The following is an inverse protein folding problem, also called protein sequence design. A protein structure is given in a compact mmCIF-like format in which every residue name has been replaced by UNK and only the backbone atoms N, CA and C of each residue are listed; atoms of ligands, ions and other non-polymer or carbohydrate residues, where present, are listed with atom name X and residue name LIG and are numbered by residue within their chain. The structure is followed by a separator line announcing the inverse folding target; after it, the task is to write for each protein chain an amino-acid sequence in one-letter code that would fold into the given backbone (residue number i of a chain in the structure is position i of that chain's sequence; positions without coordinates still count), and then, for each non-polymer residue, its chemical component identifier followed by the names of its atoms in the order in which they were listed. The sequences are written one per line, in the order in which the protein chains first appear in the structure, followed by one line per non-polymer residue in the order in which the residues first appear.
data_IF_208961924916
#
_entry.id   IF_208961924916
#
_cell.length_a   1.000
_cell.length_b   1.000
_cell.length_c   1.000
_cell.angle_alpha   90.00
_cell.angle_beta   90.00
_cell.angle_gamma   90.00
#
_symmetry.space_group_name_H-M   'P 1'
#
loop_
_entity.id
_entity.type
_entity.pdbx_description
1 polymer ?
#
# COMPACT_ATOMS: atom_id res chain seq x y z
N UNK A 1 26.54 -6.96 -10.21
CA UNK A 1 24.99 -6.05 -10.52
C UNK A 1 23.81 -6.97 -11.18
N UNK A 2 23.15 -7.28 -10.92
CA UNK A 2 22.03 -7.86 -12.10
C UNK A 2 21.04 -7.01 -12.25
N UNK A 3 20.75 -6.43 -13.46
CA UNK A 3 20.33 -5.61 -13.58
C UNK A 3 18.32 -6.13 -14.17
N UNK A 4 17.52 -6.06 -13.51
CA UNK A 4 16.12 -6.44 -13.98
C UNK A 4 15.23 -5.26 -14.65
N UNK A 5 14.95 -5.60 -15.71
CA UNK A 5 14.32 -4.57 -16.79
C UNK A 5 12.71 -4.88 -16.08
N UNK A 6 11.89 -3.53 -15.78
CA UNK A 6 10.80 -3.72 -15.63
C UNK A 6 10.02 -3.03 -17.05
N UNK A 7 9.40 -3.76 -18.12
CA UNK A 7 9.00 -2.96 -18.95
C UNK A 7 7.61 -3.15 -18.73
N UNK A 8 7.39 -1.45 -18.98
CA UNK A 8 5.47 -0.86 -19.09
C UNK A 8 4.99 -1.11 -20.35
N UNK A 9 3.80 -1.92 -20.33
CA UNK A 9 2.85 -2.29 -21.02
C UNK A 9 2.27 -1.31 -21.86
N UNK A 10 2.68 -0.59 -22.91
CA UNK A 10 2.24 0.45 -24.05
C UNK A 10 0.83 -0.62 -24.10
N UNK A 11 -0.13 0.16 -25.14
CA UNK A 11 -0.92 -0.32 -25.35
C UNK A 11 -1.00 -0.36 -27.14
N UNK A 12 -1.06 -1.65 -27.41
CA UNK A 12 -0.86 -1.40 -29.00
C UNK A 12 -2.83 -0.82 -29.37
N UNK A 13 -2.92 0.31 -29.95
CA UNK A 13 -3.95 0.32 -30.47
C UNK A 13 -4.91 -0.77 -31.35
N UNK A 14 -5.82 -1.62 -31.83
CA UNK A 14 -6.30 -2.14 -32.66
C UNK A 14 -7.64 -2.59 -32.19
N UNK A 15 -8.50 -1.46 -32.83
CA UNK A 15 -10.08 -1.72 -32.95
C UNK A 15 -10.14 -2.91 -33.99
N UNK A 16 -11.19 -3.72 -33.59
CA UNK A 16 -12.60 -4.25 -34.94
C UNK A 16 -13.20 -4.70 -33.90
N UNK A 17 -14.56 -4.96 -33.88
CA UNK A 17 -15.84 -5.39 -33.03
C UNK A 17 -16.01 -6.73 -32.87
N UNK A 18 -16.68 -6.51 -31.66
CA UNK A 18 -17.83 -8.06 -31.58
C UNK A 18 -18.55 -7.50 -30.49
N UNK A 19 -20.11 -7.69 -30.35
CA UNK A 19 -20.77 -7.76 -29.82
C UNK A 19 -21.18 -8.74 -28.60
N UNK A 20 -22.15 -8.34 -27.70
CA UNK A 20 -22.31 -9.09 -26.26
C UNK A 20 -21.34 -8.95 -25.16
N UNK A 21 -21.85 -9.07 -23.87
CA UNK A 21 -22.83 -8.77 -23.60
C UNK A 21 -22.83 -8.37 -21.57
N UNK A 22 -23.68 -7.18 -21.39
CA UNK A 22 -24.06 -7.38 -19.98
C UNK A 22 -22.82 -7.76 -18.64
N UNK A 23 -21.73 -7.15 -18.07
CA UNK A 23 -21.58 -7.78 -16.71
C UNK A 23 -22.35 -6.58 -15.91
N UNK A 24 -23.06 -7.10 -15.49
CA UNK A 24 -23.85 -6.95 -13.99
C UNK A 24 -23.44 -7.43 -12.90
N UNK A 25 -22.15 -6.76 -12.24
CA UNK A 25 -22.21 -6.00 -11.05
C UNK A 25 -21.78 -5.20 -10.68
N UNK A 26 -22.45 -3.87 -10.77
CA UNK A 26 -21.78 -2.60 -9.86
C UNK A 26 -21.39 -3.02 -8.11
N UNK A 27 -20.34 -3.65 -8.28
CA UNK A 27 -19.05 -3.53 -7.05
C UNK A 27 -19.19 -2.22 -6.93
N UNK A 28 -19.46 -1.18 -5.89
CA UNK A 28 -19.61 -0.32 -5.41
C UNK A 28 -18.28 0.24 -4.96
N UNK A 29 -17.91 0.42 -5.25
CA UNK A 29 -16.25 1.17 -5.32
C UNK A 29 -16.48 2.30 -3.95
N UNK A 30 -15.71 1.94 -2.96
CA UNK A 30 -16.10 2.87 -1.69
C UNK A 30 -15.24 4.29 -2.17
N UNK A 31 -15.86 5.05 -1.64
CA UNK A 31 -14.54 6.77 -1.67
C UNK A 31 -13.36 6.57 -1.19
N UNK A 32 -12.89 6.43 -2.12
CA UNK A 32 -11.05 6.73 -2.02
C UNK A 32 -10.77 5.05 -2.24
N UNK A 33 -11.26 4.59 -2.67
CA UNK A 33 -10.78 2.66 -2.72
C UNK A 33 -10.21 2.61 -3.71
N UNK A 34 -8.46 2.17 -3.61
CA UNK A 34 -7.84 1.75 -5.47
C UNK A 34 -7.67 0.46 -5.27
N UNK A 35 -8.43 -0.21 -6.53
CA UNK A 35 -8.47 -1.37 -7.26
C UNK A 35 -7.21 -1.69 -7.59
N UNK A 36 -5.98 -2.28 -7.28
CA UNK A 36 -5.10 -2.87 -8.07
C UNK A 36 -5.53 -3.33 -9.28
N UNK A 37 -5.10 -3.50 -10.73
CA UNK A 37 -4.78 -4.66 -11.95
C UNK A 37 -4.02 -5.05 -12.50
N UNK A 38 -3.94 -6.11 -13.43
CA UNK A 38 -2.98 -6.11 -14.05
C UNK A 38 -2.04 -5.60 -14.25
N UNK A 39 -2.52 -4.46 -14.94
CA UNK A 39 -2.13 -2.99 -16.03
C UNK A 39 -1.51 -2.05 -14.61
N UNK A 40 -1.80 -2.10 -13.56
CA UNK A 40 -0.80 -1.20 -12.50
C UNK A 40 1.00 -2.27 -12.20
N UNK A 41 0.81 -3.46 -12.49
CA UNK A 41 1.73 -4.09 -12.17
C UNK A 41 2.65 -4.44 -13.02
N UNK A 42 3.97 -4.12 -12.59
CA UNK A 42 5.50 -4.24 -13.53
C UNK A 42 5.57 -5.69 -13.69
N UNK A 43 6.00 -5.71 -15.27
CA UNK A 43 6.80 -6.96 -15.46
C UNK A 43 8.14 -7.10 -14.69
N UNK A 44 7.98 -7.81 -13.56
CA UNK A 44 9.49 -8.76 -13.37
C UNK A 44 10.33 -9.66 -13.21
N UNK A 45 11.34 -9.62 -13.70
CA UNK A 45 11.95 -11.09 -13.91
C UNK A 45 12.90 -11.12 -12.52
N UNK A 46 12.44 -11.60 -11.64
CA UNK A 46 13.50 -11.89 -10.29
C UNK A 46 14.38 -13.12 -10.22
N UNK A 47 15.59 -12.95 -9.54
CA UNK A 47 16.02 -14.11 -9.35
C UNK A 47 16.10 -15.30 -8.09
N UNK A 48 16.05 -16.19 -8.48
CA UNK A 48 15.84 -17.06 -7.42
C UNK A 48 16.61 -17.29 -5.74
N UNK A 49 16.65 -15.83 -4.92
CA UNK A 49 17.07 -15.26 -3.99
C UNK A 49 16.44 -14.30 -3.15
N UNK A 50 16.44 -14.32 -1.75
CA UNK A 50 16.10 -13.13 -1.30
C UNK A 50 16.86 -12.02 -1.47
N UNK A 51 16.32 -10.44 -1.84
CA UNK A 51 16.71 -9.17 -2.11
C UNK A 51 16.15 -8.26 -2.26
N UNK A 52 16.71 -7.20 -2.63
CA UNK A 52 16.27 -5.73 -2.43
C UNK A 52 15.75 -5.44 -3.79
N UNK A 53 14.30 -4.98 -3.89
CA UNK A 53 14.27 -4.42 -5.34
C UNK A 53 13.97 -3.10 -5.59
N UNK A 54 14.93 -2.20 -5.76
CA UNK A 54 15.55 -0.90 -5.37
C UNK A 54 14.38 -0.62 -6.65
N UNK A 55 13.85 0.88 -6.34
CA UNK A 55 13.42 1.57 -7.43
C UNK A 55 13.33 2.92 -7.40
N UNK A 56 13.92 3.92 -8.70
CA UNK A 56 13.70 5.07 -9.13
C UNK A 56 12.28 5.51 -10.02
N UNK A 57 11.37 6.53 -9.57
CA UNK A 57 10.62 6.47 -10.56
C UNK A 57 11.59 8.20 -11.48
N UNK A 58 10.66 8.13 -12.40
CA UNK A 58 10.93 9.35 -13.54
C UNK A 58 10.88 10.75 -12.94
N UNK A 59 11.13 11.28 -12.65
CA UNK A 59 10.85 12.36 -12.44
C UNK A 59 10.51 13.59 -13.33
N UNK A 60 9.46 14.05 -13.32
CA UNK A 60 8.58 14.97 -14.64
C UNK A 60 9.55 16.29 -14.67
N UNK A 61 9.71 15.85 -16.16
CA UNK A 61 10.02 16.95 -16.76
C UNK A 61 9.32 18.23 -16.92
N UNK A 62 8.41 19.08 -15.71
CA UNK A 62 7.88 19.85 -16.14
C UNK A 62 8.77 21.44 -15.82
N UNK A 63 8.77 22.26 -16.57
CA UNK A 63 9.65 23.32 -16.02
C UNK A 63 8.67 24.36 -15.05
N UNK A 64 9.36 24.72 -14.46
CA UNK A 64 8.76 25.59 -13.28
C UNK A 64 8.15 25.15 -11.96
N UNK A 65 8.68 23.79 -11.05
CA UNK A 65 8.26 23.94 -9.82
C UNK A 65 9.41 23.15 -9.42
N UNK A 66 10.37 24.32 -9.01
CA UNK A 66 11.44 24.19 -7.81
C UNK A 66 11.29 22.54 -6.58
N UNK A 67 13.02 21.70 -7.39
CA UNK A 67 13.24 21.39 -6.32
C UNK A 67 12.83 21.28 -5.13
N UNK A 68 12.19 19.68 -4.94
CA UNK A 68 11.55 19.30 -3.41
C UNK A 68 12.12 18.08 -2.75
N UNK A 69 13.39 18.91 -2.60
CA UNK A 69 14.63 18.73 -1.22
C UNK A 69 15.13 19.97 -0.68
N UNK A 70 14.31 20.43 0.31
CA UNK A 70 14.45 21.26 1.08
C UNK A 70 14.33 20.12 2.25
N UNK A 71 15.78 19.82 2.91
CA UNK A 71 16.04 19.35 4.41
C UNK A 71 16.02 20.57 5.32
N UNK A 72 15.17 20.52 6.44
CA UNK A 72 15.21 21.63 7.64
C UNK A 72 13.80 22.17 7.20
N UNK A 73 12.49 21.66 7.26
CA UNK A 73 11.65 22.94 7.89
C UNK A 73 10.99 22.25 9.65
N UNK A 74 11.04 22.38 10.60
CA UNK A 74 10.53 22.52 12.03
C UNK A 74 9.14 22.31 11.71
N UNK A 75 8.62 21.06 12.23
CA UNK A 75 7.40 20.76 12.06
C UNK A 75 6.67 21.67 13.35
N UNK A 76 5.82 22.58 12.18
CA UNK A 76 4.91 23.55 13.00
C UNK A 76 3.39 22.91 12.53
N UNK A 77 2.12 22.74 13.65
CA UNK A 77 0.76 22.53 13.57
C UNK A 77 0.08 23.11 13.42
N UNK A 78 -0.86 23.44 11.81
CA UNK A 78 -1.77 23.94 11.62
C UNK A 78 -2.88 23.03 13.02
N UNK A 79 -3.18 24.89 13.30
CA UNK A 79 -4.13 24.73 14.04
C UNK A 79 -5.63 25.19 13.36
N UNK A 80 -6.57 24.06 13.59
CA UNK A 80 -7.44 24.54 12.81
C UNK A 80 -7.99 24.60 11.20
N UNK A 81 -8.53 24.35 10.50
CA UNK A 81 -9.88 24.53 9.48
C UNK A 81 -8.85 24.79 7.73
N UNK A 82 -8.72 23.85 6.84
CA UNK A 82 -9.01 24.20 5.51
C UNK A 82 -9.99 23.22 5.01
N UNK A 83 -11.04 22.95 4.88
CA UNK A 83 -11.83 22.31 3.75
C UNK A 83 -11.06 21.82 3.17
N UNK A 84 -10.64 21.29 2.34
CA UNK A 84 -10.14 21.05 0.80
C UNK A 84 -10.91 19.85 0.15
N UNK A 85 -11.52 21.10 -0.51
CA UNK A 85 -12.45 20.57 -1.54
C UNK A 85 -11.70 19.16 -2.34
N UNK A 86 -12.75 18.35 -2.55
CA UNK A 86 -12.90 17.25 -3.12
C UNK A 86 -12.88 17.72 -4.71
N UNK A 87 -11.47 18.20 -5.25
CA UNK A 87 -10.97 18.05 -6.82
C UNK A 87 -10.90 16.69 -6.82
N UNK A 88 -11.85 15.59 -7.60
CA UNK A 88 -11.03 14.65 -8.01
C UNK A 88 -10.28 14.39 -9.27
N UNK A 89 -9.10 14.18 -8.52
CA UNK A 89 -7.88 14.51 -9.07
C UNK A 89 -7.10 12.56 -8.80
N UNK A 90 -7.98 11.75 -9.29
CA UNK A 90 -7.72 10.66 -9.59
C UNK A 90 -7.23 10.15 -10.94
N UNK A 91 -6.71 11.47 -11.67
CA UNK A 91 -5.79 11.86 -12.50
C UNK A 91 -4.61 11.29 -12.97
N UNK A 92 -3.91 11.13 -11.55
CA UNK A 92 -2.02 10.81 -11.84
C UNK A 92 -2.68 8.84 -12.26
N UNK A 93 -2.68 8.90 -13.73
CA UNK A 93 -1.76 7.62 -14.19
C UNK A 93 -0.80 7.46 -13.40
N UNK A 94 -0.13 6.20 -12.81
CA UNK A 94 0.64 5.16 -11.93
C UNK A 94 1.64 5.40 -13.29
N UNK A 95 2.34 6.36 -13.58
CA UNK A 95 3.25 6.08 -14.50
C UNK A 95 4.32 4.85 -13.47
N UNK A 96 4.64 3.78 -14.38
CA UNK A 96 5.44 3.03 -14.15
C UNK A 96 6.59 3.16 -13.34
N UNK A 97 7.32 2.30 -12.74
CA UNK A 97 8.87 2.44 -12.31
C UNK A 97 9.59 2.85 -13.43
N UNK A 98 10.65 4.14 -13.06
CA UNK A 98 11.49 4.93 -14.21
C UNK A 98 12.52 3.41 -14.20
N UNK A 99 13.02 3.15 -13.08
CA UNK A 99 14.55 2.07 -13.18
C UNK A 99 14.28 1.11 -12.18
N UNK A 100 14.21 0.09 -12.20
CA UNK A 100 14.47 -0.92 -11.16
C UNK A 100 15.27 -1.36 -11.50
N UNK A 101 16.07 -1.94 -9.63
CA UNK A 101 17.09 -3.14 -9.43
C UNK A 101 17.07 -3.81 -8.69
N UNK A 102 17.51 -5.14 -8.89
CA UNK A 102 17.89 -6.04 -7.91
C UNK A 102 18.93 -6.39 -7.29
N UNK A 103 18.97 -6.50 -5.86
CA UNK A 103 20.53 -6.66 -5.50
C UNK A 103 19.79 -8.04 -4.24
N UNK A 104 20.93 -9.00 -4.84
CA UNK A 104 20.64 -9.99 -3.38
C UNK A 104 21.54 -9.58 -2.35
N UNK A 105 20.61 -10.13 -0.97
CA UNK A 105 20.62 -9.48 0.55
C UNK A 105 20.34 -10.79 1.43
N UNK A 106 21.24 -10.97 2.05
CA UNK A 106 20.54 -12.44 3.02
C UNK A 106 19.27 -11.89 4.11
N UNK A 107 18.23 -12.86 3.98
CA UNK A 107 17.20 -12.81 4.50
C UNK A 107 16.98 -11.89 5.95
N UNK A 108 18.43 -12.67 6.41
CA UNK A 108 18.49 -11.77 8.34
C UNK A 108 18.86 -10.22 7.92
N UNK A 109 18.96 -10.05 7.33
CA UNK A 109 19.51 -8.06 7.01
C UNK A 109 18.53 -7.45 6.20
N UNK A 110 17.43 -8.47 5.36
CA UNK A 110 16.67 -7.55 4.35
C UNK A 110 15.94 -6.25 4.54
N UNK A 111 15.42 -6.57 5.86
CA UNK A 111 14.76 -5.18 6.41
C UNK A 111 15.85 -3.80 6.89
N UNK A 112 17.03 -4.23 7.66
CA UNK A 112 17.93 -3.20 7.72
C UNK A 112 18.48 -2.69 6.56
N UNK A 113 19.19 -3.21 5.62
CA UNK A 113 19.65 -3.04 4.12
C UNK A 113 18.71 -2.47 3.42
N UNK A 114 17.30 -2.67 3.46
CA UNK A 114 16.17 -1.89 2.73
C UNK A 114 15.96 -0.39 2.89
N UNK A 115 15.78 -0.65 4.54
CA UNK A 115 16.08 0.79 5.31
C UNK A 115 16.71 1.72 5.22
N UNK A 116 18.03 1.43 5.38
CA UNK A 116 19.09 1.76 4.81
C UNK A 116 19.61 2.13 3.26
N UNK A 117 18.97 1.66 2.51
CA UNK A 117 18.62 2.01 1.00
C UNK A 117 17.60 2.77 0.57
N UNK A 118 16.31 2.89 1.08
CA UNK A 118 16.07 4.14 1.47
C UNK A 118 15.92 5.48 1.56
N UNK A 119 16.74 5.38 2.38
CA UNK A 119 17.82 6.76 3.14
C UNK A 119 18.32 7.49 1.80
N UNK A 120 19.33 5.89 1.15
CA UNK A 120 19.69 6.51 0.02
C UNK A 120 19.07 8.04 -1.13
N UNK A 121 19.55 9.08 -1.80
CA UNK A 121 19.00 9.81 -2.60
C UNK A 121 18.77 9.65 -4.21
N UNK A 122 19.27 8.05 -4.55
CA UNK A 122 19.07 7.14 -5.67
C UNK A 122 18.14 6.80 -5.82
N UNK A 123 17.29 6.24 -4.40
CA UNK A 123 16.07 5.07 -4.22
C UNK A 123 15.01 5.98 -3.89
N UNK A 124 13.32 6.25 -4.11
CA UNK A 124 12.75 6.46 -4.31
C UNK A 124 11.76 5.46 -3.26
N UNK A 125 11.60 4.18 -3.35
CA UNK A 125 11.18 3.12 -2.88
C UNK A 125 12.13 1.62 -2.66
N UNK A 126 12.06 0.64 -1.89
CA UNK A 126 12.30 -0.25 -2.17
C UNK A 126 11.49 -1.67 -1.60
N UNK A 127 11.68 -2.72 -2.47
CA UNK A 127 10.33 -4.07 -1.76
C UNK A 127 11.36 -4.54 -1.66
N UNK A 128 10.61 -5.39 -0.24
CA UNK A 128 11.82 -6.60 -0.32
C UNK A 128 11.17 -7.98 -0.64
N UNK A 129 11.90 -8.19 -1.20
CA UNK A 129 11.41 -9.55 -1.61
C UNK A 129 12.41 -11.13 -1.12
N UNK A 130 11.34 -11.59 -0.96
CA UNK A 130 11.51 -13.18 -0.56
C UNK A 130 11.76 -13.82 -1.65
N UNK A 131 12.62 -15.00 -1.61
CA UNK A 131 12.87 -16.07 -2.45
C UNK A 131 11.36 -16.76 -3.23
N UNK A 132 10.72 -17.09 -1.63
CA UNK A 132 9.25 -18.08 -1.72
C UNK A 132 8.47 -17.44 -2.05
N UNK A 133 8.48 -16.18 -2.65
CA UNK A 133 7.12 -15.25 -2.93
C UNK A 133 7.37 -15.16 -4.71
N UNK A 134 5.91 -15.33 -5.17
CA UNK A 134 6.07 -14.97 -6.58
C UNK A 134 6.30 -13.52 -7.00
N UNK A 135 6.67 -13.63 -8.04
CA UNK A 135 6.83 -12.34 -8.85
C UNK A 135 6.12 -11.22 -8.79
N UNK A 136 4.91 -11.86 -9.36
CA UNK A 136 3.32 -11.04 -8.99
C UNK A 136 2.92 -10.32 -8.16
N UNK A 137 3.77 -11.05 -6.84
CA UNK A 137 3.58 -9.99 -5.37
C UNK A 137 4.49 -9.40 -5.19
N UNK A 138 5.77 -9.30 -5.58
CA UNK A 138 6.39 -8.37 -5.31
C UNK A 138 6.14 -7.10 -6.14
N UNK A 139 5.72 -7.83 -7.51
CA UNK A 139 5.12 -6.44 -8.86
C UNK A 139 3.89 -5.94 -7.87
N UNK A 140 3.15 -6.73 -7.20
CA UNK A 140 2.22 -5.82 -6.19
C UNK A 140 2.52 -4.85 -5.51
N UNK A 141 3.84 -5.43 -4.78
CA UNK A 141 4.18 -4.77 -3.86
C UNK A 141 5.07 -3.46 -4.00
N UNK A 142 5.43 -3.27 -5.30
CA UNK A 142 6.17 -2.72 -6.06
C UNK A 142 4.86 -1.32 -6.38
N UNK A 143 4.20 -1.57 -7.13
CA UNK A 143 3.01 -1.25 -7.60
C UNK A 143 2.56 0.03 -6.38
N UNK A 144 1.70 -0.92 -5.49
CA UNK A 144 1.60 -0.64 -4.02
C UNK A 144 2.77 0.49 -3.59
N UNK A 145 3.59 0.71 -3.41
CA UNK A 145 4.41 1.57 -2.86
C UNK A 145 4.56 2.94 -3.91
N UNK A 146 4.34 2.99 -4.69
CA UNK A 146 4.12 4.01 -5.75
C UNK A 146 3.00 4.88 -5.01
N UNK A 147 1.34 3.90 -4.77
CA UNK A 147 0.54 4.21 -4.13
C UNK A 147 0.44 5.35 -2.86
N UNK A 148 1.65 4.31 -1.97
CA UNK A 148 1.88 4.53 -0.49
C UNK A 148 2.66 6.10 -0.49
N UNK A 149 3.55 6.14 -1.76
CA UNK A 149 4.35 7.30 -1.43
C UNK A 149 3.32 9.05 -1.62
N UNK A 150 2.82 8.31 -2.60
CA UNK A 150 1.82 9.59 -2.94
C UNK A 150 0.99 9.55 -2.03
N UNK A 151 0.19 8.77 -1.26
CA UNK A 151 -0.45 9.54 0.29
C UNK A 151 0.54 9.62 1.26
N UNK A 152 1.84 9.08 1.77
CA UNK A 152 2.67 9.64 2.80
C UNK A 152 2.90 11.26 2.32
N UNK A 153 3.26 11.63 1.24
CA UNK A 153 3.68 12.57 0.75
C UNK A 153 2.46 13.50 1.26
N UNK A 154 1.56 13.22 0.73
CA UNK A 154 -0.10 14.11 1.32
C UNK A 154 -0.09 14.40 2.49
N UNK A 155 0.17 13.38 3.56
CA UNK A 155 0.15 13.34 4.96
C UNK A 155 1.71 14.35 5.65
N UNK A 156 2.40 15.01 4.95
CA UNK A 156 3.78 15.16 5.45
C UNK A 156 4.57 14.34 5.83
N UNK A 157 4.77 13.06 5.82
CA UNK A 157 5.81 11.69 5.60
C UNK A 157 7.22 11.68 4.96
N UNK A 158 6.77 12.38 4.15
CA UNK A 158 8.10 12.22 3.03
C UNK A 158 7.52 11.15 2.17
N UNK A 159 8.48 10.64 1.31
CA UNK A 159 8.47 9.76 0.18
C UNK A 159 9.11 8.27 0.21
N UNK A 160 9.93 8.10 1.71
CA UNK A 160 10.45 7.10 1.84
C UNK A 160 9.83 6.05 1.93
N UNK A 161 9.28 4.55 1.26
CA UNK A 161 8.57 3.04 1.38
C UNK A 161 9.47 2.50 1.58
N UNK A 162 9.37 1.30 2.27
CA UNK A 162 9.54 0.16 1.98
C UNK A 162 8.38 -0.59 2.23
N UNK A 163 8.63 -1.29 1.12
CA UNK A 163 7.25 -2.55 1.08
C UNK A 163 7.74 -4.19 0.84
N UNK A 164 6.94 -4.68 1.68
CA UNK A 164 6.99 -6.10 1.21
C UNK A 164 5.74 -7.15 0.97
N UNK A 165 6.05 -8.37 0.19
CA UNK A 165 4.54 -8.77 -0.32
C UNK A 165 3.97 -10.21 0.77
N UNK A 166 5.37 -10.44 1.62
CA UNK A 166 5.21 -11.56 2.40
C UNK A 166 5.28 -10.85 3.47
N UNK A 167 5.10 -10.98 5.18
CA UNK A 167 5.15 -10.61 6.29
C UNK A 167 7.18 -10.98 6.52
N UNK A 168 7.28 -8.88 7.06
CA UNK A 168 8.71 -9.02 6.58
C UNK A 168 9.73 -9.39 8.81
N UNK A 169 10.89 -9.88 8.59
CA UNK A 169 10.91 -10.17 9.69
C UNK A 169 12.19 -9.67 10.28
N UNK A 170 12.16 -8.47 11.51
CA UNK A 170 11.95 -7.61 12.20
C UNK A 170 13.37 -7.90 12.73
N UNK A 171 14.20 -8.93 13.04
CA UNK A 171 15.17 -9.27 14.27
C UNK A 171 16.10 -8.40 13.52
N UNK A 172 16.46 -7.86 12.17
CA UNK A 172 17.69 -7.07 12.33
C UNK A 172 17.55 -5.62 11.94
N UNK A 173 16.12 -5.37 12.80
CA UNK A 173 15.62 -3.98 12.72
C UNK A 173 14.78 -3.58 13.93
N UNK A 174 15.25 -3.63 15.25
CA UNK A 174 14.32 -3.76 16.37
C UNK A 174 13.46 -2.32 16.48
N UNK A 175 14.26 -1.20 15.98
CA UNK A 175 13.21 0.20 15.88
C UNK A 175 12.22 -0.21 14.95
N UNK A 176 11.97 -1.16 13.67
CA UNK A 176 11.40 -0.76 13.27
C UNK A 176 9.56 -1.25 13.32
N UNK A 177 8.44 -1.13 12.26
CA UNK A 177 7.85 -1.28 12.82
C UNK A 177 7.10 -2.05 11.09
N UNK A 178 6.43 -3.21 11.08
CA UNK A 178 5.73 -3.44 10.13
C UNK A 178 4.05 -2.70 10.12
N UNK A 179 3.95 -2.46 9.09
CA UNK A 179 2.63 -1.92 9.15
C UNK A 179 1.39 -3.09 7.89
N UNK A 180 0.76 -3.85 8.44
CA UNK A 180 -0.35 -4.84 7.30
C UNK A 180 -1.23 -3.96 6.74
N UNK A 181 -0.79 -3.67 5.19
CA UNK A 181 -2.19 -2.66 4.61
C UNK A 181 -2.98 -3.88 3.88
N UNK A 182 -4.06 -3.46 4.49
CA UNK A 182 -5.30 -4.34 3.23
C UNK A 182 -5.53 -3.87 2.20
N UNK A 183 -5.08 -4.19 0.74
CA UNK A 183 -5.14 -4.20 -0.53
C UNK A 183 -5.90 -5.10 -1.32
N UNK A 184 -6.87 -4.60 -2.18
CA UNK A 184 -7.68 -4.83 -3.24
C UNK A 184 -6.99 -4.95 -4.38
N UNK A 185 -6.93 -6.12 -5.20
CA UNK A 185 -7.10 -6.59 -6.46
C UNK A 185 -7.87 -7.22 -7.31
N UNK A 186 -7.60 -6.76 -8.73
CA UNK A 186 -8.53 -7.12 -9.30
C UNK A 186 -7.34 -8.06 -10.29
N UNK A 187 -7.94 -9.06 -10.51
CA UNK A 187 -7.67 -10.67 -11.89
C UNK A 187 -7.51 -10.02 -13.23
N UNK A 188 -7.14 -10.43 -13.97
CA UNK A 188 -7.45 -9.79 -16.06
C UNK A 188 -8.77 -10.55 -15.97
N UNK A 189 -9.82 -11.15 -15.12
CA UNK A 189 -10.71 -12.18 -15.43
C UNK A 189 -11.74 -11.26 -14.75
N UNK A 190 -11.57 -10.03 -13.73
CA UNK A 190 -12.67 -9.05 -13.01
C UNK A 190 -12.51 -9.92 -11.53
N UNK A 191 -11.88 -10.92 -11.27
CA UNK A 191 -12.57 -11.92 -10.23
C UNK A 191 -11.38 -10.47 -8.91
N UNK A 192 -12.38 -9.90 -8.19
CA UNK A 192 -11.73 -8.99 -7.04
C UNK A 192 -11.47 -9.72 -5.76
N UNK A 193 -10.13 -9.61 -5.44
CA UNK A 193 -9.79 -10.37 -3.80
C UNK A 193 -9.16 -9.25 -3.00
N UNK A 194 -9.41 -9.47 -1.70
CA UNK A 194 -8.53 -9.05 -0.30
C UNK A 194 -7.36 -9.48 -0.41
N UNK A 195 -6.07 -8.47 -0.52
CA UNK A 195 -4.53 -9.31 0.03
C UNK A 195 -4.27 -8.22 1.03
N UNK A 196 -2.57 -8.40 1.80
CA UNK A 196 -2.10 -8.00 2.57
C UNK A 196 -0.75 -7.78 1.50
N UNK A 197 -0.32 -6.07 1.49
CA UNK A 197 0.98 -5.78 1.53
C UNK A 197 1.58 -5.11 2.80
N UNK A 198 2.62 -5.28 3.49
CA UNK A 198 3.71 -4.99 3.88
C UNK A 198 4.41 -3.78 4.24
N UNK A 199 3.89 -3.29 5.24
CA UNK A 199 5.02 -1.51 4.80
C UNK A 199 6.23 -1.91 6.00
N UNK A 200 7.50 -1.18 5.94
CA UNK A 200 8.11 -1.19 7.07
C UNK A 200 8.21 0.56 7.61
N UNK A 201 8.42 0.73 8.25
CA UNK A 201 8.73 1.78 9.33
C UNK A 201 9.19 2.09 10.19
N UNK A 202 10.49 3.52 10.48
CA UNK A 202 10.94 3.16 11.61
C UNK A 202 9.97 3.68 12.67
N UNK A 203 10.26 3.82 14.17
CA UNK A 203 9.41 3.90 15.41
C UNK A 203 9.22 5.70 14.74
N UNK A 204 9.56 6.83 14.57
CA UNK A 204 9.73 8.21 14.56
C UNK A 204 8.47 8.00 13.48
N UNK A 205 9.13 7.44 12.29
CA UNK A 205 7.69 7.15 10.95
C UNK A 205 6.34 6.91 11.52
N UNK A 206 6.58 5.62 12.05
CA UNK A 206 4.89 4.85 12.86
C UNK A 206 4.55 6.15 13.92
N UNK A 207 5.16 6.72 14.78
CA UNK A 207 4.61 7.51 15.94
C UNK A 207 3.73 8.98 14.89
N UNK A 208 4.83 9.43 13.91
CA UNK A 208 4.13 10.43 13.06
C UNK A 208 3.01 9.89 12.23
N UNK A 209 2.73 8.86 11.76
CA UNK A 209 1.80 8.15 10.87
C UNK A 209 0.70 7.86 11.71
N UNK A 210 0.55 7.42 12.58
CA UNK A 210 -0.44 7.62 13.93
C UNK A 210 -0.94 8.85 14.54
N UNK A 211 -0.12 9.78 14.20
CA UNK A 211 -0.63 11.23 14.43
C UNK A 211 -0.94 11.80 16.07
N UNK A 212 -0.30 10.78 16.96
CA UNK A 212 -0.56 11.20 18.14
C UNK A 212 -1.48 10.17 18.78
N UNK A 213 -2.16 9.54 18.30
CA UNK A 213 -2.64 8.25 18.72
C UNK A 213 -1.81 7.11 19.41
N UNK A 214 -2.30 6.33 20.45
CA UNK A 214 -1.37 5.41 20.90
C UNK A 214 -1.24 4.43 20.46
N UNK A 215 0.61 3.86 20.50
CA UNK A 215 0.79 2.53 19.48
C UNK A 215 0.01 1.45 20.34
N UNK A 216 -0.80 0.48 19.35
CA UNK A 216 -1.74 -0.39 19.71
C UNK A 216 -0.71 -1.10 19.61
N UNK A 217 -1.44 -2.55 20.50
CA UNK A 217 -1.17 -3.81 20.64
C UNK A 217 -0.88 -4.70 19.10
N UNK A 218 0.39 -4.85 18.60
CA UNK A 218 0.90 -5.62 17.09
C UNK A 218 0.21 -6.91 17.12
N UNK A 219 0.82 -7.42 18.06
CA UNK A 219 0.52 -9.24 18.34
C UNK A 219 -1.35 -9.07 17.73
N UNK A 220 -1.80 -8.35 18.33
CA UNK A 220 -3.31 -8.16 18.58
C UNK A 220 -4.32 -8.16 17.36
N UNK A 221 -3.15 -7.19 16.29
CA UNK A 221 -3.73 -6.77 15.21
C UNK A 221 -3.43 -7.69 14.20
N UNK A 222 -1.57 -8.43 13.78
CA UNK A 222 -1.07 -9.24 13.40
C UNK A 222 -1.96 -10.77 13.40
N UNK A 223 -2.58 -10.92 14.49
CA UNK A 223 -3.26 -12.11 14.47
C UNK A 223 -5.01 -11.86 14.16
N UNK A 224 -5.24 -10.99 14.28
CA UNK A 224 -6.91 -10.26 13.81
C UNK A 224 -6.51 -10.57 12.07
N UNK A 225 -5.50 -10.63 11.32
CA UNK A 225 -5.34 -10.33 10.07
C UNK A 225 -6.38 -11.06 8.94
N UNK A 226 -6.64 -12.35 9.31
CA UNK A 226 -7.87 -12.92 8.68
C UNK A 226 -9.28 -12.59 8.85
N UNK A 227 -9.40 -11.84 10.12
CA UNK A 227 -10.55 -11.76 10.38
C UNK A 227 -10.46 -9.60 9.91
N UNK A 228 -9.60 -9.52 9.60
CA UNK A 228 -9.56 -7.78 9.24
C UNK A 228 -9.75 -7.96 7.62
N UNK A 229 -9.12 -8.68 6.35
CA UNK A 229 -9.21 -8.68 5.55
C UNK A 229 -10.51 -9.61 4.99
N UNK A 230 -11.35 -10.71 5.82
CA UNK A 230 -12.66 -11.05 5.46
C UNK A 230 -13.54 -9.35 5.70
N UNK A 231 -13.59 -8.51 6.81
CA UNK A 231 -13.78 -7.56 7.40
C UNK A 231 -13.73 -6.36 6.27
N UNK A 232 -12.85 -6.12 5.90
CA UNK A 232 -12.61 -5.84 4.29
C UNK A 232 -14.01 -5.59 3.36
N UNK A 233 -13.50 -7.55 2.89
CA UNK A 233 -14.59 -7.39 1.97
C UNK A 233 -15.62 -7.14 2.06
N UNK A 234 -16.35 -8.01 3.48
CA UNK A 234 -17.77 -7.68 3.58
C UNK A 234 -18.25 -6.13 3.74
N UNK A 235 -16.89 -5.37 3.80
CA UNK A 235 -17.28 -3.66 4.10
C UNK A 235 -17.52 -2.94 2.22
N UNK A 236 -16.82 -3.35 2.00
CA UNK A 236 -16.59 -3.44 0.25
C UNK A 236 -17.66 -4.13 -0.69
N UNK A 237 -17.73 -5.18 -0.45
CA UNK A 237 -19.48 -5.57 -0.96
C UNK A 237 -20.44 -5.46 -0.31
N UNK A 238 -20.84 -4.21 0.86
CA UNK A 238 -22.02 -3.90 1.30
C UNK A 238 -22.61 -4.78 2.47
N UNK A 239 -21.91 -6.15 2.48
CA UNK A 239 -22.56 -6.95 3.21
C UNK A 239 -22.27 -7.27 4.35
N UNK A 240 -21.85 -6.39 4.93
CA UNK A 240 -21.45 -6.06 6.52
C UNK A 240 -23.02 -5.46 7.00
N UNK A 241 -23.94 -5.98 7.89
CA UNK A 241 -25.03 -5.69 8.75
C UNK A 241 -24.28 -4.25 9.76
N UNK A 242 -25.04 -3.57 8.70
CA UNK A 242 -24.61 -1.86 9.52
C UNK A 242 -24.55 -1.50 10.62
N UNK A 243 -26.15 -2.26 11.37
CA UNK A 243 -26.64 -2.52 12.59
C UNK A 243 -25.88 -2.61 14.12
N UNK A 244 -24.99 -3.61 13.03
CA UNK A 244 -24.22 -4.65 14.06
C UNK A 244 -22.74 -4.04 14.24
N UNK A 245 -22.11 -2.89 13.20
CA UNK A 245 -20.94 -2.48 12.42
C UNK A 245 -21.17 -1.24 12.92
N UNK A 246 -22.43 -0.46 13.79
CA UNK A 246 -22.34 1.32 13.49
C UNK A 246 -21.08 2.07 14.21
N UNK A 247 -20.52 1.14 14.95
CA UNK A 247 -19.39 2.08 15.47
C UNK A 247 -18.11 2.12 14.25
N UNK A 248 -17.99 0.97 13.88
CA UNK A 248 -17.90 0.66 12.74
C UNK A 248 -17.49 1.89 11.48
N UNK A 249 -19.17 1.77 11.01
CA UNK A 249 -19.30 2.92 10.37
C UNK A 249 -18.99 4.42 10.64
N UNK A 250 -19.09 4.67 12.38
CA UNK A 250 -18.80 5.92 12.03
C UNK A 250 -17.50 5.95 12.12
N UNK A 251 -16.21 5.61 12.53
CA UNK A 251 -15.37 5.19 12.19
C UNK A 251 -14.63 5.19 10.97
N UNK A 252 -14.84 4.50 10.10
CA UNK A 252 -15.43 4.45 8.43
C UNK A 252 -15.60 5.99 8.05
N UNK A 253 -16.31 6.78 8.71
CA UNK A 253 -17.03 7.68 7.40
C UNK A 253 -17.35 7.51 5.83
N UNK A 254 -17.76 6.16 5.94
CA UNK A 254 -18.28 6.17 4.51
C UNK A 254 -17.28 5.86 3.42
N UNK A 255 -15.81 5.65 4.25
CA UNK A 255 -14.40 5.66 3.49
C UNK A 255 -14.26 4.02 3.74
N UNK A 256 -12.80 3.82 3.05
CA UNK A 256 -12.14 2.54 3.02
C UNK A 256 -11.29 1.92 4.53
N UNK A 257 -11.77 0.56 4.87
CA UNK A 257 -11.32 0.18 5.86
C UNK A 257 -9.52 0.24 5.84
N UNK A 258 -8.41 1.19 6.08
CA UNK A 258 -7.15 1.35 5.78
C UNK A 258 -6.58 0.81 7.01
N UNK A 259 -5.37 0.47 6.66
CA UNK A 259 -4.18 0.12 8.14
C UNK A 259 -4.24 1.64 8.93
N UNK A 260 -4.43 2.95 8.40
CA UNK A 260 -4.14 3.89 9.70
C UNK A 260 -5.26 3.63 10.94
N UNK A 261 -6.41 3.14 9.91
CA UNK A 261 -7.75 3.57 10.59
C UNK A 261 -7.70 2.20 11.68
N UNK A 262 -7.33 0.82 11.36
CA UNK A 262 -7.23 -0.11 12.26
C UNK A 262 -5.80 -0.34 13.54
N UNK A 263 -5.26 0.72 13.05
CA UNK A 263 -4.40 1.19 13.95
C UNK A 263 -4.50 2.14 15.25
N UNK A 264 -5.50 3.23 14.52
CA UNK A 264 -5.54 4.06 15.47
C UNK A 264 -6.84 3.76 16.53
N UNK A 265 -7.86 3.15 15.94
CA UNK A 265 -9.47 2.62 16.21
C UNK A 265 -9.01 1.04 16.83
N UNK A 266 -8.50 0.29 17.21
CA UNK A 266 -8.17 -1.20 17.26
C UNK A 266 -9.23 -1.77 18.12
N UNK A 267 -9.57 -1.17 19.31
CA UNK A 267 -10.47 -1.36 19.93
C UNK A 267 -12.30 -1.72 19.36
N UNK A 268 -12.36 -0.64 18.45
CA UNK A 268 -13.42 -0.70 17.09
C UNK A 268 -13.39 -2.18 16.48
N UNK A 269 -12.19 -1.90 16.03
CA UNK A 269 -12.18 -2.45 14.22
C UNK A 269 -11.74 -4.17 14.91
N UNK A 270 -11.12 -4.13 15.78
CA UNK A 270 -10.56 -5.71 16.14
C UNK A 270 -11.65 -6.66 16.63
N UNK A 271 -12.73 -6.11 17.45
CA UNK A 271 -13.93 -7.31 17.70
C UNK A 271 -14.79 -7.77 16.47
N UNK A 272 -14.91 -5.97 15.71
CA UNK A 272 -15.72 -7.00 14.33
C UNK A 272 -14.91 -7.91 13.43
N UNK A 273 -13.46 -7.48 13.52
CA UNK A 273 -12.78 -8.67 12.58
C UNK A 273 -12.62 -10.23 13.53
N UNK A 274 -13.26 -10.13 14.87
CA UNK A 274 -13.43 -11.54 15.18
C UNK A 274 -14.42 -12.11 14.67
N UNK A 275 -15.34 -11.30 14.83
CA UNK A 275 -16.75 -11.54 14.83
C UNK A 275 -17.13 -11.62 12.86
N UNK A 276 -16.16 -10.91 12.21
CA UNK A 276 -16.32 -11.01 10.70
C UNK A 276 -16.01 -12.84 10.12
N UNK A 277 -14.49 -12.80 11.09
CA UNK A 277 -14.03 -14.55 10.75
C UNK A 277 -15.56 -15.59 11.25
N UNK A 278 -15.57 -15.35 12.31
CA UNK A 278 -16.88 -16.33 13.09
C UNK A 278 -17.99 -16.54 11.61
N UNK A 279 -18.10 -15.52 11.00
CA UNK A 279 -19.75 -15.79 10.38
C UNK A 279 -20.68 -15.07 10.77
N UNK A 280 -20.21 -14.08 11.67
CA UNK A 280 -21.50 -13.59 12.97
C UNK A 280 -22.33 -11.89 12.51
N UNK A 281 -21.90 -11.87 11.25
CA UNK A 281 -22.23 -10.40 10.97
C UNK A 281 -22.59 -10.10 9.66
#
# INVERSE_FOLDING_TARGET
MGVVVAATATPASRSFGARMDTLTSSEKTLTGERIFTSSDLPSLSLPDADGLVTCRWFQDPAPGRTAWRTSSQTYRPPLAAAEASAVDDDNFAPRGPGQVAFVAVDRTWLVREGMDRVRTRAVDAVVLHAKASPPGRTALALAFSAHLRTRQHRMGLGADVVTAAVRPDLAGAPDAFRVPHLVTVSDGTGTVADTIIWQVMTGARYDAWLGGAPRPDHVAIETALPGLVRLRHLWRTGRLDRSRADTLAAVLDGGELTAQKIFRYPRVVLPIATRALRGVL
#
